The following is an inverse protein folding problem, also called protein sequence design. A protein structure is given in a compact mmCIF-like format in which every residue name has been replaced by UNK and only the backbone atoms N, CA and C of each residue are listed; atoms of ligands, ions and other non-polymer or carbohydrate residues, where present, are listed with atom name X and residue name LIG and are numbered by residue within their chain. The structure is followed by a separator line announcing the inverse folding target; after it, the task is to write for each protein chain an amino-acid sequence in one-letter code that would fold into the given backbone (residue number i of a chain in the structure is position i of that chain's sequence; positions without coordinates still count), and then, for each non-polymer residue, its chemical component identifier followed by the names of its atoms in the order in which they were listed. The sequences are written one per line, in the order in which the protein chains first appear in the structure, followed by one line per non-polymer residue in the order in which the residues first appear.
data_IF_536033028827
#
_entry.id   IF_536033028827
#
_cell.length_a   1.000
_cell.length_b   1.000
_cell.length_c   1.000
_cell.angle_alpha   90.00
_cell.angle_beta   90.00
_cell.angle_gamma   90.00
#
_symmetry.space_group_name_H-M   'P 1'
#
loop_
_entity.id
_entity.type
_entity.pdbx_description
1 polymer ?
#
# COMPACT_ATOMS: atom_id res chain seq x y z
N UNK A 1 -20.95 11.04 -24.16
CA UNK A 1 -21.12 11.22 -25.97
C UNK A 1 -21.15 12.44 -26.15
N UNK A 2 -20.83 12.70 -27.15
CA UNK A 2 -20.15 14.00 -28.00
C UNK A 2 -21.30 14.60 -29.03
N UNK A 3 -22.23 15.04 -29.06
CA UNK A 3 -23.52 15.50 -30.35
C UNK A 3 -22.64 16.41 -31.30
N UNK A 4 -22.50 16.28 -31.86
CA UNK A 4 -22.30 17.67 -33.16
C UNK A 4 -23.64 17.98 -33.95
N UNK A 5 -24.35 19.16 -33.80
CA UNK A 5 -25.58 19.50 -34.50
C UNK A 5 -25.54 21.02 -34.98
N UNK A 6 -26.41 20.99 -36.01
CA UNK A 6 -26.30 22.73 -36.09
C UNK A 6 -27.52 23.61 -35.70
N UNK A 7 -27.31 24.29 -34.71
CA UNK A 7 -28.06 25.01 -33.73
C UNK A 7 -28.96 26.30 -34.94
N UNK A 8 -29.99 26.76 -34.97
CA UNK A 8 -30.61 27.57 -35.93
C UNK A 8 -30.26 28.49 -36.63
N UNK A 9 -29.29 28.86 -36.34
CA UNK A 9 -28.21 29.66 -37.08
C UNK A 9 -26.89 28.98 -38.41
N UNK A 10 -27.41 27.73 -38.19
CA UNK A 10 -26.56 26.79 -39.10
C UNK A 10 -24.86 26.84 -38.45
N UNK A 11 -24.60 27.41 -37.73
CA UNK A 11 -23.28 27.11 -36.61
C UNK A 11 -23.46 26.03 -36.06
N UNK A 12 -22.20 25.62 -35.94
CA UNK A 12 -21.71 23.97 -35.55
C UNK A 12 -21.45 24.11 -34.04
N UNK A 13 -22.88 23.20 -33.25
CA UNK A 13 -23.13 23.36 -32.37
C UNK A 13 -22.42 21.79 -31.40
N UNK A 14 -22.04 21.97 -30.51
CA UNK A 14 -21.94 20.27 -29.36
C UNK A 14 -22.80 20.10 -28.14
N UNK A 15 -22.89 19.60 -27.89
CA UNK A 15 -23.36 19.15 -26.79
C UNK A 15 -22.96 17.75 -26.66
N UNK A 16 -22.52 17.91 -25.02
CA UNK A 16 -21.40 16.92 -24.55
C UNK A 16 -22.31 16.03 -23.21
N UNK A 17 -22.57 14.97 -23.40
CA UNK A 17 -23.30 14.76 -22.32
C UNK A 17 -22.15 13.63 -21.53
N UNK A 18 -22.15 14.63 -20.53
CA UNK A 18 -21.13 13.81 -19.09
C UNK A 18 -22.30 13.18 -18.35
N UNK A 19 -21.91 12.07 -17.73
CA UNK A 19 -22.56 11.66 -16.67
C UNK A 19 -21.91 11.42 -15.34
N UNK A 20 -22.35 11.52 -14.11
CA UNK A 20 -21.62 12.34 -12.90
C UNK A 20 -22.14 10.40 -11.81
N UNK A 21 -21.35 9.86 -11.73
CA UNK A 21 -21.08 8.35 -10.91
C UNK A 21 -21.05 8.89 -9.08
N UNK A 22 -22.09 8.52 -8.62
CA UNK A 22 -21.80 9.05 -7.14
C UNK A 22 -21.20 8.00 -6.57
N UNK A 23 -20.35 8.42 -6.13
CA UNK A 23 -18.61 7.14 -5.42
C UNK A 23 -19.70 6.71 -3.82
N UNK A 24 -18.98 6.49 -2.96
CA UNK A 24 -19.09 6.85 -1.41
C UNK A 24 -18.33 7.77 -1.00
N UNK A 25 -18.88 8.43 0.29
CA UNK A 25 -18.20 9.13 0.83
C UNK A 25 -18.24 10.34 0.44
N UNK A 26 -19.16 11.03 -1.03
CA UNK A 26 -19.61 12.59 -0.99
C UNK A 26 -18.56 12.69 -2.62
N UNK A 27 -17.61 12.08 -2.84
CA UNK A 27 -16.73 11.59 -3.57
C UNK A 27 -17.26 11.85 -5.19
N UNK A 28 -17.03 12.40 -6.03
CA UNK A 28 -17.48 12.72 -7.45
C UNK A 28 -16.84 12.13 -8.35
N UNK A 29 -17.17 11.20 -9.36
CA UNK A 29 -16.72 11.16 -10.22
C UNK A 29 -17.55 11.14 -11.91
N UNK A 30 -16.19 11.84 -12.72
CA UNK A 30 -16.73 12.56 -14.04
C UNK A 30 -16.01 11.74 -15.08
N UNK A 31 -16.87 11.60 -16.19
CA UNK A 31 -16.27 10.69 -17.19
C UNK A 31 -15.32 11.90 -18.22
N UNK A 32 -13.95 11.94 -18.39
CA UNK A 32 -13.21 12.93 -19.10
C UNK A 32 -13.19 12.16 -20.72
N UNK A 33 -13.72 12.65 -21.57
CA UNK A 33 -13.51 12.53 -22.97
C UNK A 33 -14.30 11.09 -23.43
N UNK A 34 -14.10 10.77 -24.53
CA UNK A 34 -15.12 9.48 -25.47
C UNK A 34 -13.61 8.13 -24.83
N UNK A 35 -14.93 7.25 -24.45
CA UNK A 35 -14.55 5.75 -24.48
C UNK A 35 -13.71 5.68 -25.61
N UNK A 36 -12.61 5.16 -25.62
CA UNK A 36 -11.85 3.62 -26.36
C UNK A 36 -12.59 3.02 -26.50
N UNK A 37 -13.13 1.73 -27.35
CA UNK A 37 -13.08 0.63 -27.94
C UNK A 37 -13.09 -0.17 -28.12
N UNK A 38 -12.17 -1.56 -28.02
CA UNK A 38 -11.77 -2.21 -28.83
C UNK A 38 -12.79 -3.77 -29.22
N UNK A 39 -13.05 -3.89 -30.16
CA UNK A 39 -13.37 -5.24 -30.73
C UNK A 39 -12.88 -6.29 -30.96
N UNK A 40 -12.90 -7.36 -29.73
CA UNK A 40 -12.40 -8.86 -30.19
C UNK A 40 -13.18 -9.21 -30.50
N UNK A 41 -13.21 -10.72 -31.71
CA UNK A 41 -14.42 -10.98 -32.34
C UNK A 41 -15.40 -11.64 -31.22
N UNK A 42 -15.09 -12.22 -30.37
CA UNK A 42 -15.89 -12.33 -29.24
C UNK A 42 -16.52 -11.70 -28.09
N UNK A 43 -16.04 -10.05 -27.91
CA UNK A 43 -16.68 -8.94 -27.22
C UNK A 43 -15.97 -8.30 -27.40
N UNK A 44 -15.53 -7.06 -26.55
CA UNK A 44 -15.25 -5.28 -26.53
C UNK A 44 -14.54 -5.09 -25.24
N UNK A 45 -13.26 -4.67 -25.53
CA UNK A 45 -12.42 -3.56 -24.67
C UNK A 45 -13.08 -2.40 -24.39
N UNK A 46 -13.41 -1.59 -23.28
CA UNK A 46 -13.54 -0.56 -23.21
C UNK A 46 -13.08 0.03 -22.54
N UNK A 47 -12.15 0.94 -22.65
CA UNK A 47 -11.53 2.02 -21.87
C UNK A 47 -11.66 3.60 -21.59
N UNK A 48 -11.91 4.14 -20.77
CA UNK A 48 -12.76 5.00 -20.00
C UNK A 48 -11.70 5.68 -19.59
N UNK A 49 -11.57 7.20 -19.67
CA UNK A 49 -10.63 8.25 -18.33
C UNK A 49 -11.52 8.89 -17.73
N UNK A 50 -11.58 8.95 -16.59
CA UNK A 50 -12.27 9.56 -15.47
C UNK A 50 -11.58 10.25 -14.81
N UNK A 51 -12.17 11.34 -13.93
CA UNK A 51 -11.45 12.15 -13.22
C UNK A 51 -11.97 11.98 -11.95
N UNK A 52 -11.38 11.53 -10.59
CA UNK A 52 -12.01 11.56 -9.60
C UNK A 52 -11.45 13.13 -8.94
N UNK A 53 -12.53 13.70 -8.06
CA UNK A 53 -12.14 14.42 -7.20
C UNK A 53 -13.11 14.11 -5.73
N UNK A 54 -11.95 14.12 -4.72
CA UNK A 54 -12.11 13.91 -3.47
C UNK A 54 -13.19 14.81 -3.04
N UNK A 55 -14.16 14.15 -1.89
CA UNK A 55 -15.21 15.10 -1.38
C UNK A 55 -14.07 15.77 -0.29
N UNK A 56 -14.32 17.13 -0.57
CA UNK A 56 -13.43 17.64 1.08
C UNK A 56 -13.84 17.49 2.20
N UNK A 57 -12.56 16.55 2.61
CA UNK A 57 -12.38 15.81 3.59
C UNK A 57 -11.85 16.52 4.77
N UNK A 58 -11.77 16.69 5.80
CA UNK A 58 -11.04 17.46 6.55
C UNK A 58 -9.76 16.81 6.90
N UNK A 59 -8.71 17.93 6.85
CA UNK A 59 -7.50 17.55 6.57
C UNK A 59 -6.80 16.48 7.83
N UNK A 60 -6.83 15.34 7.58
CA UNK A 60 -6.27 14.50 8.46
C UNK A 60 -4.47 14.35 8.85
N UNK A 61 -4.05 14.64 9.92
CA UNK A 61 -2.65 14.64 10.14
C UNK A 61 -2.57 13.12 10.01
N UNK A 62 -2.28 12.32 9.22
CA UNK A 62 -1.55 10.95 9.10
C UNK A 62 -0.15 10.92 10.03
N UNK A 63 0.03 10.11 11.00
CA UNK A 63 1.80 9.91 11.26
C UNK A 63 2.08 8.48 10.24
N UNK A 64 2.54 9.04 9.15
CA UNK A 64 2.98 8.20 8.07
C UNK A 64 4.48 8.29 7.69
N UNK A 65 5.62 7.11 7.65
CA UNK A 65 6.87 7.50 7.25
C UNK A 65 7.03 7.72 5.62
N UNK A 66 7.55 9.09 5.74
CA UNK A 66 7.57 9.59 4.50
C UNK A 66 8.78 9.31 3.18
N UNK A 67 10.11 8.65 4.51
CA UNK A 67 11.13 8.61 3.52
C UNK A 67 11.64 7.88 4.70
N UNK A 68 12.95 6.69 4.00
CA UNK A 68 13.63 6.21 5.06
C UNK A 68 15.21 6.31 4.17
N UNK A 69 16.18 7.02 5.12
CA UNK A 69 17.64 6.78 5.18
C UNK A 69 18.34 5.63 5.56
N UNK A 70 18.96 5.03 4.89
CA UNK A 70 20.42 3.93 5.23
C UNK A 70 21.33 5.19 5.98
N UNK A 71 21.66 4.88 6.99
CA UNK A 71 22.47 6.11 7.63
C UNK A 71 23.59 5.32 8.11
N UNK A 72 25.32 5.20 7.72
CA UNK A 72 26.08 3.91 8.61
C UNK A 72 25.80 3.66 9.72
N UNK A 73 25.91 2.45 10.38
CA UNK A 73 25.62 2.42 11.81
C UNK A 73 26.59 2.72 12.93
N UNK A 74 25.85 3.90 13.67
CA UNK A 74 26.46 4.75 14.64
C UNK A 74 26.84 3.87 15.59
N UNK A 75 27.62 2.85 16.25
CA UNK A 75 27.87 2.39 17.16
C UNK A 75 27.37 3.11 18.43
N UNK A 76 26.82 2.94 19.57
CA UNK A 76 26.71 3.23 20.22
C UNK A 76 25.87 4.42 20.86
N UNK A 77 24.65 4.56 20.95
CA UNK A 77 23.46 5.45 21.54
C UNK A 77 21.99 4.37 21.41
N UNK A 78 21.48 3.67 22.84
CA UNK A 78 20.28 2.88 22.83
C UNK A 78 20.29 2.61 21.76
N UNK A 79 20.56 0.55 21.61
CA UNK A 79 20.29 -0.33 20.99
C UNK A 79 18.81 -0.43 21.67
N UNK A 80 17.84 -1.03 20.63
CA UNK A 80 16.50 -1.27 21.64
C UNK A 80 16.65 -2.77 22.42
N UNK A 81 15.83 -2.56 23.31
CA UNK A 81 16.01 -3.62 24.05
C UNK A 81 15.31 -5.09 23.52
N UNK A 82 14.78 -4.86 22.35
CA UNK A 82 13.84 -6.01 21.47
C UNK A 82 13.88 -5.81 20.49
N UNK A 83 14.25 -6.45 19.26
CA UNK A 83 14.65 -6.65 17.53
C UNK A 83 13.21 -7.00 17.37
N UNK A 84 13.06 -7.14 16.18
CA UNK A 84 11.95 -8.03 15.15
C UNK A 84 12.47 -8.29 14.22
N UNK A 85 12.80 -9.37 13.86
CA UNK A 85 13.31 -10.31 12.47
C UNK A 85 12.93 -11.01 11.98
N UNK A 86 12.78 -11.44 10.50
CA UNK A 86 12.46 -12.42 10.03
C UNK A 86 13.58 -13.46 10.27
N UNK A 87 13.33 -14.69 9.96
CA UNK A 87 14.27 -15.46 10.44
C UNK A 87 14.34 -16.17 8.79
N UNK A 88 15.84 -16.51 7.80
CA UNK A 88 15.52 -16.82 6.17
C UNK A 88 15.48 -18.59 6.67
N UNK A 89 15.33 -18.93 5.58
CA UNK A 89 14.59 -20.22 5.34
C UNK A 89 16.27 -21.34 6.13
N UNK A 90 17.07 -21.20 6.14
CA UNK A 90 18.07 -21.66 6.26
C UNK A 90 18.77 -21.54 7.56
N UNK A 91 17.93 -20.30 8.31
CA UNK A 91 18.51 -20.13 9.45
C UNK A 91 18.04 -20.29 10.89
N UNK A 92 18.52 -20.56 12.19
CA UNK A 92 18.10 -21.64 13.07
C UNK A 92 17.54 -20.44 14.14
N UNK A 93 16.82 -20.63 15.13
CA UNK A 93 16.83 -20.27 16.12
C UNK A 93 17.93 -19.62 17.13
N UNK A 94 19.11 -20.78 17.02
CA UNK A 94 20.28 -20.28 17.47
C UNK A 94 21.24 -19.32 16.99
N UNK A 95 20.97 -19.04 15.67
CA UNK A 95 22.08 -18.15 14.54
C UNK A 95 21.17 -17.04 15.02
N UNK A 96 20.12 -16.49 15.56
CA UNK A 96 19.48 -15.20 15.83
C UNK A 96 20.00 -15.53 17.44
N UNK A 97 19.69 -16.41 18.23
CA UNK A 97 20.41 -15.88 19.62
C UNK A 97 21.72 -15.65 19.66
N UNK A 98 22.85 -16.37 18.74
CA UNK A 98 24.16 -15.93 18.79
C UNK A 98 24.37 -14.55 17.92
N UNK A 99 23.36 -14.04 17.43
CA UNK A 99 24.06 -12.94 16.69
C UNK A 99 23.89 -11.49 17.54
N UNK A 100 22.73 -12.05 18.78
CA UNK A 100 21.55 -10.68 19.16
C UNK A 100 22.42 -10.98 20.79
N UNK A 101 23.36 -11.79 21.27
CA UNK A 101 23.56 -12.26 22.22
C UNK A 101 22.43 -12.65 23.17
N UNK A 102 21.26 -13.08 23.19
CA UNK A 102 20.03 -13.60 23.92
C UNK A 102 20.49 -14.96 23.79
N UNK A 103 19.63 -15.48 24.60
CA UNK A 103 18.75 -17.41 25.02
C UNK A 103 18.10 -17.58 24.08
N UNK A 104 17.82 -18.94 23.28
CA UNK A 104 17.00 -19.59 22.50
C UNK A 104 15.53 -19.62 23.13
N UNK A 105 15.57 -20.02 24.61
CA UNK A 105 14.57 -19.88 25.38
C UNK A 105 13.59 -18.57 25.72
N UNK A 106 14.72 -17.89 25.56
CA UNK A 106 13.79 -16.70 25.89
C UNK A 106 13.40 -16.36 24.45
N UNK A 107 13.96 -16.41 23.57
CA UNK A 107 13.37 -15.92 22.36
C UNK A 107 11.91 -17.40 22.40
N UNK A 108 11.85 -18.41 22.48
CA UNK A 108 10.45 -19.22 22.03
C UNK A 108 9.67 -18.56 23.40
N UNK A 109 9.88 -18.07 24.48
CA UNK A 109 8.74 -17.52 25.56
C UNK A 109 8.40 -16.39 24.78
N UNK A 110 9.25 -15.41 24.32
CA UNK A 110 8.29 -13.94 23.78
C UNK A 110 7.61 -14.08 22.40
N UNK A 111 8.12 -15.63 21.66
CA UNK A 111 7.40 -15.58 20.70
C UNK A 111 6.05 -16.87 20.51
N UNK A 112 6.03 -16.94 21.80
CA UNK A 112 4.92 -18.09 22.29
C UNK A 112 5.09 -19.48 21.36
N UNK A 113 6.33 -19.85 20.99
CA UNK A 113 6.79 -20.65 20.16
C UNK A 113 7.10 -22.55 20.55
N UNK A 114 6.42 -23.07 20.24
CA UNK A 114 6.58 -24.53 20.92
C UNK A 114 8.20 -25.35 20.15
N UNK A 115 8.49 -26.25 21.22
CA UNK A 115 10.14 -26.55 20.67
C UNK A 115 10.04 -27.64 19.32
N UNK A 116 10.72 -27.11 18.63
CA UNK A 116 10.84 -27.16 17.14
C UNK A 116 10.27 -26.75 16.18
N UNK A 117 9.36 -25.97 16.77
CA UNK A 117 8.43 -25.13 16.01
C UNK A 117 9.24 -23.91 14.75
N UNK A 118 9.22 -24.16 13.80
CA UNK A 118 9.49 -23.39 12.82
C UNK A 118 8.85 -21.82 12.64
N UNK A 119 9.57 -20.81 13.17
CA UNK A 119 8.96 -19.43 12.73
C UNK A 119 8.44 -19.06 11.78
N UNK A 120 7.36 -19.04 11.01
CA UNK A 120 7.06 -18.53 9.73
C UNK A 120 6.85 -17.11 9.61
N UNK A 121 6.69 -16.24 10.74
CA UNK A 121 6.41 -14.93 11.15
C UNK A 121 7.87 -13.99 11.90
N UNK A 122 7.11 -12.92 11.70
CA UNK A 122 8.42 -12.26 12.36
C UNK A 122 8.79 -12.79 13.73
N UNK A 123 10.48 -12.75 14.22
CA UNK A 123 10.59 -13.59 15.47
C UNK A 123 11.05 -11.78 16.24
N UNK A 124 11.13 -12.15 17.59
CA UNK A 124 10.97 -11.01 18.68
C UNK A 124 12.26 -10.94 19.38
N UNK A 125 13.22 -10.85 19.37
CA UNK A 125 14.13 -11.00 19.60
C UNK A 125 14.61 -10.42 20.75
N UNK A 126 14.88 -10.59 22.40
CA UNK A 126 14.76 -9.41 23.26
C UNK A 126 16.66 -9.90 23.56
N UNK A 127 17.00 -8.40 23.59
CA UNK A 127 19.17 -7.89 24.14
C UNK A 127 18.81 -8.12 25.77
N UNK A 128 19.51 -9.00 25.86
CA UNK A 128 20.02 -8.57 27.42
C UNK A 128 20.76 -7.55 27.28
N UNK A 129 21.26 -6.56 27.84
CA UNK A 129 21.88 -5.94 28.95
C UNK A 129 23.08 -6.11 29.43
N UNK A 130 24.47 -6.14 29.13
CA UNK A 130 25.12 -6.48 30.04
C UNK A 130 25.72 -6.20 31.10
#
# INVERSE_FOLDING_TARGET
MRLLYLDETEAPAVTERTAQLPLRDGETCTRCGAPEVAFTGTGCDLRQAVSVTPAAGEPAVLTTVTAVQTVPEREEGRRPSLVMRRLAADETLWDAAKQYRTDEELIRAVNQLTEGEVPDKMLLIPRMRP
#
